data_IF_353745026577
#
_entry.id   IF_353745026577
#
_cell.length_a   1.000
_cell.length_b   1.000
_cell.length_c   1.000
_cell.angle_alpha   90.00
_cell.angle_beta   90.00
_cell.angle_gamma   90.00
#
_symmetry.space_group_name_H-M   'P 1'
#
loop_
_entity.id
_entity.type
_entity.pdbx_description
1 polymer ?
#
# COMPACT_ATOMS: atom_id res chain seq x y z
N UNK A 1 -2.77 14.62 13.63
CA UNK A 1 -2.36 14.96 11.92
C UNK A 1 -1.04 14.31 11.51
N UNK A 2 -0.77 13.34 11.24
CA UNK A 2 0.59 13.06 11.17
C UNK A 2 0.97 13.64 10.15
N UNK A 3 2.62 14.36 10.31
CA UNK A 3 3.37 15.53 9.26
C UNK A 3 3.58 14.37 7.92
N UNK A 4 3.37 15.02 6.98
CA UNK A 4 3.49 14.49 5.78
C UNK A 4 4.85 14.39 5.08
N UNK A 5 5.63 13.53 5.15
CA UNK A 5 7.13 13.92 5.01
C UNK A 5 7.02 13.24 4.01
N UNK A 6 6.92 14.06 2.79
CA UNK A 6 7.55 13.84 1.22
C UNK A 6 6.86 12.20 0.50
N UNK A 7 6.85 11.28 0.84
CA UNK A 7 6.44 10.46 -0.06
C UNK A 7 5.33 10.12 -0.64
N UNK A 8 5.53 9.58 -1.40
CA UNK A 8 4.51 9.91 -2.57
C UNK A 8 3.77 8.31 -2.06
N UNK A 9 2.56 8.98 -1.38
CA UNK A 9 1.45 7.97 -0.92
C UNK A 9 0.05 7.68 -1.61
N UNK A 10 0.08 6.59 -2.43
CA UNK A 10 -1.36 6.28 -3.16
C UNK A 10 -1.88 5.31 -2.26
N UNK A 11 -3.47 5.84 -2.50
CA UNK A 11 -4.79 4.78 -1.84
C UNK A 11 -5.16 3.71 -2.14
N UNK A 12 -5.20 2.78 -2.02
CA UNK A 12 -5.87 1.51 -2.94
C UNK A 12 -7.23 1.28 -2.59
N UNK A 13 -7.85 1.84 -3.03
CA UNK A 13 -9.56 1.43 -2.95
C UNK A 13 -10.02 0.62 -3.88
N UNK A 14 -11.19 -0.81 -3.39
CA UNK A 14 -12.07 -1.82 -4.01
C UNK A 14 -13.05 -2.02 -3.56
N UNK A 15 -14.01 -1.38 -4.76
CA UNK A 15 -15.40 -0.30 -4.83
C UNK A 15 -15.16 0.33 -3.83
N UNK A 16 -15.74 0.52 -2.37
CA UNK A 16 -15.61 2.08 -2.24
C UNK A 16 -15.40 1.19 -0.98
N UNK A 17 -14.10 0.51 -0.59
CA UNK A 17 -13.86 0.41 0.89
C UNK A 17 -12.01 0.13 0.17
N UNK A 18 -11.63 1.20 1.31
CA UNK A 18 -10.23 1.64 1.38
C UNK A 18 -9.23 0.16 2.04
N UNK A 19 -7.90 -0.20 1.39
CA UNK A 19 -8.12 -1.41 1.66
C UNK A 19 -6.34 -1.31 1.78
N UNK A 20 -5.90 -0.79 1.51
CA UNK A 20 -4.20 -0.17 1.68
C UNK A 20 -3.56 0.99 1.12
N UNK A 21 -2.51 1.33 1.58
CA UNK A 21 -1.98 2.84 1.02
C UNK A 21 -0.70 1.83 0.47
N UNK A 22 0.06 2.43 -0.17
CA UNK A 22 1.01 1.98 -1.25
C UNK A 22 2.33 3.43 -0.76
N UNK A 23 3.40 3.32 -0.23
CA UNK A 23 4.47 4.28 -0.83
C UNK A 23 5.58 3.93 -1.31
N UNK A 24 6.84 4.84 -1.93
CA UNK A 24 7.95 4.84 -1.97
C UNK A 24 8.83 4.84 -1.10
N UNK A 25 9.27 4.25 -0.60
CA UNK A 25 10.58 3.88 0.18
C UNK A 25 11.58 5.01 -0.37
N UNK A 26 11.13 6.11 0.55
CA UNK A 26 12.32 6.91 1.18
C UNK A 26 13.59 7.55 -0.78
N UNK A 27 12.35 8.47 -1.61
CA UNK A 27 12.97 9.82 -1.44
C UNK A 27 13.95 9.33 -2.63
N UNK A 28 14.38 8.51 -3.87
CA UNK A 28 15.48 8.52 -5.29
C UNK A 28 15.51 7.60 -5.94
N UNK A 29 14.18 7.24 -6.42
CA UNK A 29 13.28 6.83 -7.17
C UNK A 29 13.95 5.24 -7.29
N UNK A 30 14.75 4.66 -6.34
CA UNK A 30 15.44 2.75 -6.71
C UNK A 30 14.92 2.43 -5.38
N UNK A 31 14.26 2.69 -4.50
CA UNK A 31 13.64 2.10 -3.16
C UNK A 31 12.43 1.10 -3.65
N UNK A 32 11.88 -0.46 -3.04
CA UNK A 32 10.57 -0.68 -3.39
C UNK A 32 9.75 0.36 -2.80
N UNK A 33 8.49 -0.24 -3.35
CA UNK A 33 7.17 0.26 -2.84
C UNK A 33 6.63 -0.65 -1.86
N UNK A 34 6.29 0.12 -0.91
CA UNK A 34 5.86 -0.05 0.45
C UNK A 34 4.58 -0.33 0.76
N UNK A 35 3.90 -1.75 0.75
CA UNK A 35 2.66 -1.65 0.96
C UNK A 35 2.29 -1.68 2.17
N UNK A 36 0.77 -0.63 2.88
CA UNK A 36 0.94 -0.99 4.29
C UNK A 36 -1.07 -0.94 4.41
N UNK A 37 -0.87 -1.30 5.95
CA UNK A 37 -2.46 -1.06 5.88
C UNK A 37 -2.91 0.41 6.50
N UNK A 38 -4.78 0.58 6.14
CA UNK A 38 -4.92 1.70 6.62
C UNK A 38 -4.52 2.94 7.84
N UNK A 39 -3.73 2.10 8.79
CA UNK A 39 -3.12 2.28 9.92
C UNK A 39 -1.64 2.64 9.73
N UNK A 40 -1.32 2.53 8.38
CA UNK A 40 0.62 2.68 8.48
C UNK A 40 1.28 1.16 9.00
N UNK A 41 0.59 0.35 9.06
CA UNK A 41 1.26 -1.23 9.19
C UNK A 41 2.10 -1.43 8.08
N UNK A 42 3.13 -1.66 8.11
CA UNK A 42 3.80 -2.17 6.39
C UNK A 42 3.38 -3.97 6.40
N UNK A 43 3.09 -4.11 5.18
CA UNK A 43 2.54 -5.66 5.52
C UNK A 43 3.23 -6.44 4.12
N UNK A 44 3.65 -5.38 2.94
CA UNK A 44 4.66 -6.48 2.29
C UNK A 44 5.43 -4.99 1.05
N UNK A 45 6.33 -5.38 0.54
CA UNK A 45 7.13 -4.73 -0.36
C UNK A 45 7.15 -5.13 -1.54
N UNK A 46 6.73 -4.46 -2.85
CA UNK A 46 7.13 -5.29 -4.28
C UNK A 46 8.28 -3.57 -4.68
N UNK A 47 8.73 -4.31 -5.78
CA UNK A 47 9.34 -3.75 -6.87
C UNK A 47 9.14 -2.70 -7.55
N UNK A 48 8.07 -2.59 -7.92
CA UNK A 48 7.47 -1.31 -8.32
C UNK A 48 5.57 -1.03 -8.17
N UNK A 49 5.00 -0.21 -8.22
CA UNK A 49 3.76 0.64 -7.87
C UNK A 49 3.35 -0.54 -8.53
N UNK A 50 3.06 -0.81 -9.62
CA UNK A 50 2.55 -2.02 -10.89
C UNK A 50 2.11 -3.29 -9.82
N UNK A 51 3.11 -3.47 -9.45
CA UNK A 51 3.13 -5.05 -9.04
C UNK A 51 2.82 -4.94 -7.58
N UNK A 52 2.70 -3.48 -6.56
CA UNK A 52 2.60 -3.27 -5.49
C UNK A 52 0.90 -3.20 -5.44
N UNK A 53 0.18 -2.59 -6.47
CA UNK A 53 -1.29 -2.77 -7.32
C UNK A 53 -1.78 -4.39 -7.29
N UNK A 54 -1.18 -4.89 -7.73
CA UNK A 54 -1.36 -6.43 -8.19
C UNK A 54 -2.08 -7.26 -6.96
N UNK A 55 -0.67 -6.70 -6.00
CA UNK A 55 -0.49 -7.48 -4.82
C UNK A 55 -1.46 -7.20 -3.68
N UNK A 56 -2.01 -5.70 -3.90
CA UNK A 56 -3.22 -5.69 -2.98
C UNK A 56 -4.46 -6.02 -3.49
N UNK A 57 -4.52 -6.12 -5.16
CA UNK A 57 -5.99 -6.58 -5.27
C UNK A 57 -6.22 -7.93 -5.28
N UNK A 58 -4.60 -8.96 -4.81
CA UNK A 58 -5.18 -10.47 -4.77
C UNK A 58 -5.55 -10.41 -3.76
N UNK A 59 -4.75 -9.93 -2.83
CA UNK A 59 -4.71 -10.07 -1.24
C UNK A 59 -6.14 -9.36 0.11
N UNK A 60 -6.99 -8.41 -0.99
CA UNK A 60 -7.59 -8.02 -0.32
C UNK A 60 -8.66 -8.28 0.20
N UNK A 61 -9.31 -9.31 0.85
CA UNK A 61 -9.81 -10.08 1.31
C UNK A 61 -9.30 -10.53 2.57
N UNK A 62 -7.51 -10.90 2.67
CA UNK A 62 -6.72 -11.48 3.64
C UNK A 62 -6.48 -9.86 4.12
N UNK A 63 -6.68 -8.56 3.53
CA UNK A 63 -6.06 -7.26 3.96
C UNK A 63 -7.29 -6.86 5.30
N UNK A 64 -8.68 -7.05 4.49
CA UNK A 64 -9.87 -6.86 5.59
C UNK A 64 -10.37 -7.12 6.06
N UNK A 65 -9.27 -8.87 6.45
CA UNK A 65 -10.10 -9.70 7.88
C UNK A 65 -11.14 -10.65 7.68
N UNK A 66 -11.10 -10.70 5.78
CA UNK A 66 -12.92 -11.35 5.58
C UNK A 66 -12.58 -12.68 5.40
N UNK A 67 -12.96 -13.66 5.97
CA UNK A 67 -13.09 -14.95 5.88
C UNK A 67 -13.26 -15.52 4.36
N UNK A 68 -12.55 -16.03 4.19
CA UNK A 68 -12.80 -16.16 2.39
C UNK A 68 -13.77 -17.58 2.41
#
# INVERSE_FOLDING_TARGET
MLEFKGEKLEQVWVGNEHVANIREASGHGEGPFIIETVDGVEIHQAADLHLAELWVAQHSDSILGRPN
#
